data_IF_302292841379
#
_entry.id   IF_302292841379
#
_cell.length_a   1.000
_cell.length_b   1.000
_cell.length_c   1.000
_cell.angle_alpha   90.00
_cell.angle_beta   90.00
_cell.angle_gamma   90.00
#
_symmetry.space_group_name_H-M   'P 1'
#
loop_
_entity.id
_entity.type
_entity.pdbx_description
1 polymer ?
#
# COMPACT_ATOMS: atom_id res chain seq x y z
N UNK A 1 24.41 8.42 10.62
CA UNK A 1 23.82 6.76 11.16
C UNK A 1 23.70 6.06 10.25
N UNK A 2 23.67 4.79 10.19
CA UNK A 2 23.25 3.80 9.33
C UNK A 2 21.44 3.68 9.00
N UNK A 3 21.39 3.53 7.87
CA UNK A 3 19.31 3.69 7.75
C UNK A 3 19.30 2.38 7.88
N UNK A 4 17.61 2.51 8.62
CA UNK A 4 17.17 1.38 9.27
C UNK A 4 16.14 0.98 8.37
N UNK A 5 15.53 -0.39 8.54
CA UNK A 5 14.47 -0.97 7.69
C UNK A 5 13.88 -1.65 8.16
N UNK A 6 12.21 -1.70 7.57
CA UNK A 6 11.54 -2.59 8.42
C UNK A 6 10.64 -3.13 7.62
N UNK A 7 11.22 -4.41 7.45
CA UNK A 7 10.86 -5.66 6.65
C UNK A 7 9.00 -6.39 7.06
N UNK A 8 8.10 -5.71 6.82
CA UNK A 8 6.97 -6.01 6.70
C UNK A 8 6.22 -5.39 7.95
N UNK A 9 5.59 -4.66 7.48
CA UNK A 9 4.08 -3.82 8.65
C UNK A 9 2.77 -4.11 8.86
N UNK A 10 2.19 -5.51 8.44
CA UNK A 10 1.16 -6.24 7.94
C UNK A 10 0.73 -6.26 9.54
N UNK A 11 -0.67 -5.57 10.09
CA UNK A 11 -0.73 -5.49 11.56
C UNK A 11 -0.43 -4.40 12.38
N UNK A 12 0.50 -3.50 12.09
CA UNK A 12 0.48 -2.36 12.83
C UNK A 12 -0.31 -1.34 12.40
N UNK A 13 -0.35 -0.77 13.33
CA UNK A 13 -1.27 0.32 13.46
C UNK A 13 -0.13 1.97 12.83
N UNK A 14 -0.70 2.67 12.25
CA UNK A 14 -0.44 3.91 11.86
C UNK A 14 0.50 4.61 13.11
N UNK A 15 -0.43 4.61 13.79
CA UNK A 15 0.63 5.15 15.19
C UNK A 15 1.90 4.28 15.36
N UNK A 16 2.28 3.33 15.37
CA UNK A 16 3.25 2.09 14.81
C UNK A 16 4.40 2.81 14.19
N UNK A 17 3.84 2.97 12.71
CA UNK A 17 4.45 3.23 11.54
C UNK A 17 5.34 4.72 11.93
N UNK A 18 4.50 5.69 13.04
CA UNK A 18 4.95 6.98 13.04
C UNK A 18 6.36 7.13 13.75
N UNK A 19 5.61 6.03 14.93
CA UNK A 19 7.03 5.96 16.05
C UNK A 19 8.39 5.04 15.44
N UNK A 20 8.26 4.03 14.68
CA UNK A 20 9.01 3.41 13.66
C UNK A 20 9.57 4.44 13.20
N UNK A 21 9.36 5.33 12.59
CA UNK A 21 10.18 6.22 11.04
C UNK A 21 10.46 7.04 12.59
N UNK A 22 10.16 7.86 13.66
CA UNK A 22 10.88 8.76 14.58
C UNK A 22 11.87 8.03 15.33
N UNK A 23 12.05 6.61 15.69
CA UNK A 23 13.14 5.68 15.95
C UNK A 23 14.47 5.25 15.08
N UNK A 24 13.74 6.04 13.61
CA UNK A 24 15.29 5.80 12.89
C UNK A 24 14.93 4.57 11.55
N UNK A 25 13.57 4.19 11.32
CA UNK A 25 12.95 3.64 10.36
C UNK A 25 13.18 4.68 9.01
N UNK A 26 14.11 4.28 7.92
CA UNK A 26 14.09 5.03 6.91
C UNK A 26 13.77 4.53 5.20
N UNK A 27 13.65 3.03 5.84
CA UNK A 27 12.59 2.17 4.39
C UNK A 27 11.60 1.49 5.03
N UNK A 28 10.38 1.19 4.45
CA UNK A 28 9.48 0.18 4.74
C UNK A 28 9.18 -0.56 3.64
N UNK A 29 9.00 -1.82 3.49
CA UNK A 29 8.40 -2.65 2.92
C UNK A 29 6.64 -3.41 2.88
N UNK A 30 6.02 -2.58 1.92
CA UNK A 30 4.40 -2.96 2.04
C UNK A 30 4.17 -3.81 0.70
N UNK A 31 3.41 -5.06 1.07
CA UNK A 31 2.89 -5.57 0.18
C UNK A 31 1.81 -6.61 0.51
N UNK A 32 1.36 -7.03 1.67
CA UNK A 32 0.00 -7.77 1.97
C UNK A 32 -0.60 -6.57 1.88
N UNK A 33 -1.15 -5.60 2.18
CA UNK A 33 -1.90 -5.02 2.20
C UNK A 33 -2.20 -4.09 0.73
N UNK A 34 -0.85 -3.93 -0.34
CA UNK A 34 -1.39 -3.61 -1.76
C UNK A 34 -1.76 -4.85 -2.45
N UNK A 35 -1.44 -5.92 -2.14
CA UNK A 35 -1.85 -7.17 -2.90
C UNK A 35 -3.35 -7.36 -2.42
N UNK A 36 -3.59 -7.12 -1.23
CA UNK A 36 -5.23 -6.80 -0.64
C UNK A 36 -6.52 -6.02 -1.11
N UNK A 37 -5.63 -5.00 -1.15
CA UNK A 37 -6.43 -3.90 -1.83
C UNK A 37 -7.11 -4.20 -3.03
N UNK A 38 -5.75 -4.53 -4.37
CA UNK A 38 -6.03 -5.22 -6.01
C UNK A 38 -7.10 -6.28 -5.62
N UNK A 39 -6.92 -7.48 -4.55
CA UNK A 39 -7.69 -8.68 -4.42
C UNK A 39 -9.00 -8.63 -4.06
N UNK A 40 -9.19 -7.20 -3.56
CA UNK A 40 -10.87 -6.81 -3.16
C UNK A 40 -11.51 -6.29 -3.78
N UNK A 41 -10.95 -5.33 -5.10
CA UNK A 41 -11.18 -4.56 -5.93
C UNK A 41 -11.77 -5.88 -7.08
N UNK A 42 -11.27 -6.78 -7.50
CA UNK A 42 -11.38 -8.10 -8.40
C UNK A 42 -12.63 -8.68 -7.75
N UNK A 43 -12.84 -8.76 -6.98
CA UNK A 43 -13.96 -9.68 -6.21
C UNK A 43 -15.14 -8.38 -6.25
N UNK A 44 -15.01 -7.22 -5.94
CA UNK A 44 -16.09 -6.79 -6.20
C UNK A 44 -16.45 -6.29 -7.96
N UNK A 45 -15.43 -6.36 -8.87
CA UNK A 45 -15.60 -6.16 -10.05
C UNK A 45 -16.24 -7.46 -10.87
N UNK A 46 -15.71 -8.20 -10.00
CA UNK A 46 -16.72 -10.47 -10.70
C UNK A 46 -17.74 -10.18 -10.00
N UNK A 47 -18.40 -9.42 -8.97
CA UNK A 47 -20.02 -9.27 -8.35
C UNK A 47 -20.50 -8.72 -9.38
N UNK A 48 -20.13 -7.22 -9.49
CA UNK A 48 -21.06 -6.47 -10.56
C UNK A 48 -21.14 -6.64 -11.92
N UNK A 49 -20.65 -8.02 -12.50
CA UNK A 49 -20.53 -7.69 -13.87
C UNK A 49 -19.43 -7.95 -14.57
N UNK A 50 -19.40 -8.68 -16.11
CA UNK A 50 -18.53 -8.36 -17.13
C UNK A 50 -17.60 -7.34 -17.40
N UNK A 51 -16.89 -6.94 -16.56
CA UNK A 51 -15.53 -6.10 -17.57
C UNK A 51 -14.62 -6.54 -18.52
N UNK A 52 -14.62 -5.73 -19.58
CA UNK A 52 -13.26 -6.31 -20.70
C UNK A 52 -11.87 -6.62 -19.51
N UNK A 53 -11.44 -7.49 -19.66
CA UNK A 53 -10.45 -8.26 -19.02
C UNK A 53 -9.42 -6.64 -18.94
N UNK A 54 -9.02 -5.84 -19.81
CA UNK A 54 -8.72 -4.59 -20.12
C UNK A 54 -8.77 -3.80 -18.83
N UNK A 55 -10.17 -3.46 -18.60
CA UNK A 55 -10.90 -2.44 -17.70
C UNK A 55 -10.78 -3.36 -15.93
N UNK A 56 -10.85 -4.45 -16.28
CA UNK A 56 -10.48 -5.24 -14.77
C UNK A 56 -8.98 -4.99 -14.35
N UNK A 57 -8.22 -5.52 -15.02
CA UNK A 57 -6.64 -4.67 -14.95
C UNK A 57 -6.38 -3.60 -14.48
N UNK A 58 -7.13 -2.82 -15.14
CA UNK A 58 -7.22 -1.08 -14.84
C UNK A 58 -7.44 -0.66 -13.35
N UNK A 59 -8.61 -1.68 -13.22
CA UNK A 59 -9.60 -1.34 -12.10
C UNK A 59 -8.43 -2.30 -10.68
N UNK A 60 -8.12 -2.86 -10.91
CA UNK A 60 -6.86 -3.80 -10.06
C UNK A 60 -5.86 -3.05 -9.30
N UNK A 61 -5.24 -2.37 -10.97
CA UNK A 61 -3.49 -1.40 -10.58
C UNK A 61 -4.23 0.07 -10.15
N UNK A 62 -5.47 0.12 -10.28
CA UNK A 62 -5.56 1.73 -9.35
C UNK A 62 -6.16 1.65 -8.14
N UNK A 63 -6.71 0.22 -7.51
CA UNK A 63 -6.61 0.33 -6.35
C UNK A 63 -5.00 -0.05 -5.86
N UNK A 64 -4.37 -0.66 -5.67
CA UNK A 64 -3.23 -1.21 -5.59
C UNK A 64 -2.32 0.59 -5.82
N UNK A 65 -2.27 1.05 -6.81
CA UNK A 65 -1.56 2.67 -7.13
C UNK A 65 -2.28 3.87 -6.05
N UNK A 66 -3.21 3.33 -5.18
CA UNK A 66 -3.97 3.86 -4.30
C UNK A 66 -3.87 3.80 -2.94
N UNK A 67 -3.62 2.25 -2.37
CA UNK A 67 -3.32 1.71 -1.40
C UNK A 67 -1.58 2.35 -0.98
N UNK A 68 -0.87 2.36 -2.13
CA UNK A 68 0.40 2.74 -2.41
C UNK A 68 0.60 4.31 -1.95
N UNK A 69 -0.07 5.04 -2.59
CA UNK A 69 -0.38 6.62 -2.12
C UNK A 69 -0.52 6.63 -0.66
N UNK A 70 -1.48 6.26 0.01
CA UNK A 70 -1.87 6.08 1.02
C UNK A 70 -0.33 5.37 2.34
N UNK A 71 0.23 4.56 1.61
CA UNK A 71 1.57 4.54 2.44
C UNK A 71 2.31 5.52 2.22
N UNK A 72 2.37 5.52 1.47
CA UNK A 72 3.78 6.94 1.16
C UNK A 72 3.33 8.32 1.89
N UNK A 73 2.26 8.89 1.91
CA UNK A 73 1.94 9.49 2.84
C UNK A 73 1.70 9.23 4.21
N UNK A 74 1.60 7.96 4.71
CA UNK A 74 1.29 7.21 6.28
C UNK A 74 3.18 7.46 6.64
N UNK A 75 4.06 7.22 5.79
CA UNK A 75 5.42 7.00 6.24
C UNK A 75 6.13 8.72 5.94
N UNK A 76 5.13 9.50 5.54
CA UNK A 76 5.96 10.94 5.51
C UNK A 76 6.76 11.53 4.49
N UNK A 77 5.86 10.24 3.03
CA UNK A 77 7.19 10.58 2.15
C UNK A 77 6.68 11.20 0.61
N UNK A 78 5.27 11.40 1.36
CA UNK A 78 4.91 12.77 0.47
C UNK A 78 5.58 13.78 -0.40
N UNK A 79 6.20 13.73 -1.72
CA UNK A 79 6.54 15.40 -2.30
C UNK A 79 8.25 15.29 -2.32
N UNK A 80 8.84 14.29 -1.26
CA UNK A 80 10.22 13.96 -1.30
C UNK A 80 11.28 13.24 -2.48
N UNK A 81 10.42 13.54 -3.58
CA UNK A 81 11.19 13.29 -5.04
C UNK A 81 12.61 13.72 -5.20
#
# INVERSE_FOLDING_TARGET
GIPLVLHGGSGLTDENFRACIQGGISKVNFCTDLLLAATARLKEELQSGKLPFPDLMKSMEDAFCQEAKQKIALIGASGKA
#
